data_IF_435302577111
#
_entry.id   IF_435302577111
#
_cell.length_a   1.000
_cell.length_b   1.000
_cell.length_c   1.000
_cell.angle_alpha   90.00
_cell.angle_beta   90.00
_cell.angle_gamma   90.00
#
_symmetry.space_group_name_H-M   'P 1'
#
loop_
_entity.id
_entity.type
_entity.pdbx_description
1 polymer ?
#
# COMPACT_ATOMS: atom_id res chain seq x y z
N UNK A 1 -19.49 -7.50 -21.80
CA UNK A 1 -18.50 -8.44 -21.58
C UNK A 1 -17.90 -8.48 -19.61
N UNK A 2 -18.05 -10.16 -19.46
CA UNK A 2 -17.80 -10.21 -17.60
C UNK A 2 -16.05 -9.49 -17.82
N UNK A 3 -15.98 -8.80 -16.98
CA UNK A 3 -14.88 -8.78 -16.37
C UNK A 3 -14.06 -10.01 -15.44
N UNK A 4 -13.12 -10.91 -15.83
CA UNK A 4 -12.39 -11.57 -14.60
C UNK A 4 -12.67 -11.37 -13.53
N UNK A 5 -13.13 -12.12 -12.35
CA UNK A 5 -12.76 -11.90 -10.90
C UNK A 5 -11.63 -11.81 -10.28
N UNK A 6 -11.49 -10.58 -9.52
CA UNK A 6 -10.39 -10.44 -9.05
C UNK A 6 -9.61 -11.39 -8.06
N UNK A 7 -8.80 -12.26 -8.03
CA UNK A 7 -7.79 -13.01 -7.56
C UNK A 7 -6.79 -12.49 -6.80
N UNK A 8 -6.57 -13.05 -5.92
CA UNK A 8 -4.94 -12.82 -5.02
C UNK A 8 -4.29 -13.99 -4.73
N UNK A 9 -2.84 -14.33 -4.42
CA UNK A 9 -1.73 -14.92 -4.04
C UNK A 9 -0.65 -14.34 -3.49
N UNK A 10 0.69 -14.96 -2.41
CA UNK A 10 1.63 -14.86 -2.37
C UNK A 10 2.23 -14.14 -3.15
N UNK A 11 3.40 -13.34 -3.15
CA UNK A 11 3.91 -12.61 -4.43
C UNK A 11 5.09 -13.65 -3.90
N UNK A 12 6.20 -13.63 -5.08
CA UNK A 12 7.55 -14.77 -5.04
C UNK A 12 8.50 -14.04 -5.62
N UNK A 13 9.08 -14.57 -5.54
CA UNK A 13 10.74 -13.70 -5.93
C UNK A 13 10.71 -13.16 -7.96
N UNK A 14 10.33 -14.46 -8.67
CA UNK A 14 9.38 -14.10 -9.87
C UNK A 14 8.62 -12.83 -10.59
N UNK A 15 8.28 -12.18 -9.28
CA UNK A 15 7.26 -11.20 -9.15
C UNK A 15 7.73 -9.95 -9.04
N UNK A 16 9.18 -9.60 -8.84
CA UNK A 16 9.70 -8.44 -8.22
C UNK A 16 9.98 -7.57 -9.50
N UNK A 17 10.00 -7.60 -10.51
CA UNK A 17 9.94 -7.14 -11.61
C UNK A 17 8.71 -6.02 -11.79
N UNK A 18 7.59 -6.93 -12.00
CA UNK A 18 6.66 -6.85 -11.85
C UNK A 18 5.83 -5.62 -11.36
N UNK A 19 5.78 -6.20 -10.08
CA UNK A 19 6.06 -4.90 -8.83
C UNK A 19 6.25 -3.70 -8.35
N UNK A 20 7.94 -3.94 -8.47
CA UNK A 20 8.08 -2.94 -8.17
C UNK A 20 7.79 -1.44 -9.69
N UNK A 21 7.58 -2.33 -10.77
CA UNK A 21 7.01 -1.36 -11.98
C UNK A 21 5.42 -1.10 -11.27
N UNK A 22 4.79 -1.72 -10.96
CA UNK A 22 3.40 -1.51 -10.67
C UNK A 22 3.49 -0.21 -9.42
N UNK A 23 4.47 -0.43 -8.26
CA UNK A 23 4.87 0.27 -7.18
C UNK A 23 5.10 1.67 -7.70
N UNK A 24 6.39 1.97 -8.67
CA UNK A 24 6.87 2.87 -8.91
C UNK A 24 5.48 3.88 -9.58
N UNK A 25 4.75 2.84 -10.69
CA UNK A 25 3.59 3.76 -11.48
C UNK A 25 2.81 4.32 -10.68
N UNK A 26 2.37 3.84 -9.70
CA UNK A 26 1.05 3.69 -8.78
C UNK A 26 1.66 5.21 -7.66
N UNK A 27 3.16 5.58 -7.37
CA UNK A 27 3.43 6.52 -6.24
C UNK A 27 4.19 7.71 -7.28
N UNK A 28 5.18 7.34 -8.10
CA UNK A 28 5.98 8.24 -8.67
C UNK A 28 5.82 8.62 -10.44
N UNK A 29 6.66 9.36 -10.73
CA UNK A 29 6.45 9.62 -12.47
C UNK A 29 5.57 10.02 -13.18
N UNK A 30 5.49 10.69 -14.19
CA UNK A 30 4.06 10.74 -14.82
C UNK A 30 2.59 9.89 -15.18
N UNK A 31 3.14 8.45 -14.90
CA UNK A 31 2.26 7.32 -15.19
C UNK A 31 1.37 7.60 -13.85
N UNK A 32 2.12 7.88 -12.48
CA UNK A 32 1.44 7.94 -11.33
C UNK A 32 0.11 9.35 -11.68
N UNK A 33 -0.08 10.14 -12.33
CA UNK A 33 -0.53 11.01 -12.59
C UNK A 33 -2.27 10.78 -12.90
N UNK A 34 -2.00 9.63 -13.81
CA UNK A 34 -2.82 9.16 -14.47
C UNK A 34 -4.01 8.34 -13.10
N UNK A 35 -3.32 8.40 -11.98
CA UNK A 35 -4.05 8.53 -10.94
C UNK A 35 -4.40 9.06 -9.91
N UNK A 36 -4.88 8.94 -8.40
CA UNK A 36 -5.01 9.40 -7.53
C UNK A 36 -4.39 9.68 -6.42
N UNK A 37 -3.74 8.95 -6.24
CA UNK A 37 -2.61 8.55 -5.49
C UNK A 37 -0.94 8.99 -5.73
N UNK A 38 -0.90 9.39 -6.33
CA UNK A 38 0.48 9.79 -6.52
C UNK A 38 0.86 10.58 -5.70
N UNK A 39 2.62 10.75 -5.72
CA UNK A 39 3.29 11.42 -4.85
C UNK A 39 3.92 12.34 -5.45
N UNK A 40 3.80 12.39 -6.83
CA UNK A 40 4.99 12.97 -7.30
C UNK A 40 5.44 14.65 -7.32
N UNK A 41 4.37 14.87 -6.44
CA UNK A 41 3.99 16.77 -5.98
C UNK A 41 5.03 16.92 -4.64
N UNK A 42 4.92 15.89 -3.70
CA UNK A 42 5.89 15.67 -2.68
C UNK A 42 6.90 14.76 -2.39
N UNK A 43 7.24 13.78 -3.01
CA UNK A 43 8.75 12.88 -2.57
C UNK A 43 9.01 13.02 -4.53
N UNK A 44 10.11 12.66 -4.74
CA UNK A 44 10.62 12.74 -5.98
C UNK A 44 12.10 11.30 -5.31
N UNK A 45 12.14 11.10 -6.69
CA UNK A 45 13.23 9.47 -6.03
C UNK A 45 12.61 8.44 -6.74
N UNK A 46 12.73 7.36 -6.18
CA UNK A 46 12.23 5.90 -5.94
C UNK A 46 11.21 5.51 -5.00
N UNK A 47 10.01 4.96 -5.16
CA UNK A 47 9.76 4.13 -4.13
C UNK A 47 9.60 3.15 -3.68
N UNK A 48 10.45 2.64 -4.91
CA UNK A 48 11.38 0.78 -4.32
C UNK A 48 12.27 0.90 -4.91
N UNK A 49 12.90 -0.56 -4.47
CA UNK A 49 13.71 -0.94 -5.88
C UNK A 49 13.43 -2.68 -5.52
N UNK A 50 13.88 -3.64 -6.24
CA UNK A 50 14.01 -5.04 -6.69
C UNK A 50 14.61 -5.60 -5.02
N UNK A 51 15.52 -4.99 -4.89
CA UNK A 51 15.74 -5.54 -2.90
C UNK A 51 14.87 -5.47 -1.90
N UNK A 52 14.23 -4.08 -1.92
CA UNK A 52 12.86 -3.67 -0.91
C UNK A 52 11.76 -4.35 -1.70
N UNK A 53 11.74 -4.95 -2.72
CA UNK A 53 10.19 -5.40 -2.77
C UNK A 53 10.60 -6.90 -2.59
N UNK A 54 11.79 -7.76 -2.76
CA UNK A 54 12.64 -8.88 -2.16
C UNK A 54 12.50 -8.82 -0.39
N UNK A 55 12.71 -8.13 -0.03
CA UNK A 55 13.14 -8.05 1.58
C UNK A 55 11.62 -7.93 2.05
N UNK A 56 10.46 -7.51 1.59
CA UNK A 56 9.12 -7.86 1.75
C UNK A 56 8.32 -9.22 1.61
N UNK A 57 9.41 -9.58 0.44
CA UNK A 57 8.51 -10.92 0.39
C UNK A 57 9.40 -11.87 0.69
N UNK A 58 10.83 -11.79 1.11
CA UNK A 58 11.47 -12.16 2.02
C UNK A 58 11.07 -12.70 3.49
N UNK A 59 10.04 -11.92 4.10
CA UNK A 59 9.88 -11.73 5.44
C UNK A 59 9.31 -12.54 5.91
N UNK A 60 9.87 -13.44 7.32
CA UNK A 60 9.24 -14.29 8.08
C UNK A 60 7.69 -13.56 8.80
N UNK A 61 7.15 -12.65 9.14
CA UNK A 61 6.67 -11.73 9.48
C UNK A 61 5.48 -11.44 9.06
N UNK A 62 5.86 -11.37 7.62
CA UNK A 62 4.54 -10.49 6.87
C UNK A 62 4.60 -11.63 5.34
N UNK A 63 3.40 -11.11 4.75
CA UNK A 63 3.37 -11.28 3.44
C UNK A 63 2.85 -10.19 1.99
N UNK A 64 3.42 -10.60 1.23
CA UNK A 64 3.52 -9.18 -0.16
C UNK A 64 2.45 -9.95 -0.76
N UNK A 65 1.24 -9.16 -1.29
CA UNK A 65 -0.44 -10.10 -1.51
C UNK A 65 -0.32 -9.64 -3.19
N UNK A 66 -0.58 -10.50 -4.24
CA UNK A 66 -0.55 -9.64 -5.48
C UNK A 66 -1.63 -10.26 -6.14
N UNK A 67 -2.46 -9.09 -6.56
CA UNK A 67 -3.85 -8.89 -7.22
C UNK A 67 -3.82 -9.11 -8.69
N UNK A 68 -4.62 -10.29 -9.21
CA UNK A 68 -4.78 -10.58 -10.75
C UNK A 68 -6.18 -10.24 -11.12
N UNK A 69 -6.17 -10.24 -12.40
CA UNK A 69 -7.25 -10.09 -13.05
C UNK A 69 -7.22 -10.12 -14.54
N UNK A 70 -7.71 -11.13 -15.37
CA UNK A 70 -7.32 -10.84 -16.94
C UNK A 70 -5.77 -11.95 -17.13
N UNK A 71 -5.52 -11.87 -15.79
CA UNK A 71 -3.88 -12.73 -16.42
C UNK A 71 -2.91 -11.56 -15.82
N UNK A 72 -3.59 -10.26 -15.95
CA UNK A 72 -2.13 -9.43 -15.18
C UNK A 72 -2.51 -9.06 -13.77
N UNK A 73 -0.99 -8.33 -13.23
CA UNK A 73 -0.87 -8.14 -12.15
C UNK A 73 -1.66 -6.70 -11.82
N UNK A 74 -2.67 -6.38 -11.36
CA UNK A 74 -3.38 -4.81 -11.65
C UNK A 74 -3.23 -4.38 -9.93
N UNK A 75 -3.05 -5.05 -8.76
CA UNK A 75 -2.35 -4.02 -7.58
C UNK A 75 -1.74 -4.94 -6.72
N UNK A 76 -1.22 -4.73 -5.81
CA UNK A 76 -0.98 -5.26 -4.57
C UNK A 76 -0.72 -4.53 -3.65
N UNK A 77 -0.26 -5.54 -2.00
CA UNK A 77 -0.54 -4.80 -0.75
C UNK A 77 0.63 -5.50 0.26
N UNK A 78 1.04 -5.12 1.23
CA UNK A 78 2.31 -5.40 1.96
C UNK A 78 1.01 -5.69 3.47
N UNK A 79 1.21 -6.80 4.05
CA UNK A 79 0.68 -7.56 5.21
C UNK A 79 1.83 -7.62 6.26
N UNK A 80 1.86 -7.40 7.77
CA UNK A 80 3.22 -7.83 8.52
C UNK A 80 2.12 -7.53 10.03
N UNK A 81 2.42 -9.04 10.31
CA UNK A 81 1.96 -9.22 11.83
C UNK A 81 3.19 -8.72 12.82
N UNK A 82 2.53 -7.69 13.70
CA UNK A 82 3.53 -7.01 14.77
C UNK A 82 1.93 -7.35 15.93
N UNK A 83 2.73 -8.55 16.39
CA UNK A 83 2.11 -8.99 17.93
C UNK A 83 0.21 -9.11 18.13
N UNK A 84 -0.24 -8.13 18.36
CA UNK A 84 -1.49 -8.35 18.63
C UNK A 84 -2.47 -7.55 17.61
N UNK A 85 -1.66 -6.73 16.38
CA UNK A 85 -2.17 -5.94 15.18
C UNK A 85 -1.62 -6.64 13.73
N UNK A 86 -2.18 -6.30 12.52
CA UNK A 86 -1.51 -6.61 11.26
C UNK A 86 -1.42 -5.16 11.01
N UNK A 87 0.02 -4.83 10.41
CA UNK A 87 0.21 -3.59 9.54
C UNK A 87 -0.29 -3.74 7.93
N UNK A 88 -0.80 -2.80 7.49
CA UNK A 88 -0.94 -2.51 6.10
C UNK A 88 -0.45 -1.59 5.51
N UNK A 89 0.49 -2.11 4.08
CA UNK A 89 1.43 -0.93 3.65
C UNK A 89 1.87 -1.52 2.31
N UNK A 90 2.66 -0.88 1.18
CA UNK A 90 3.11 -1.27 0.14
C UNK A 90 2.18 -1.18 -0.90
N UNK A 91 1.05 -0.05 -0.83
CA UNK A 91 -0.38 -0.71 -1.43
C UNK A 91 -0.42 0.33 -2.57
N UNK A 92 -0.22 -0.44 -4.01
CA UNK A 92 -0.09 -0.09 -4.92
C UNK A 92 -1.49 -0.71 -6.02
N UNK A 93 -2.41 0.24 -6.71
CA UNK A 93 -3.20 0.25 -7.56
C UNK A 93 -2.67 0.30 -8.68
N UNK A 94 -2.70 0.08 -10.03
CA UNK A 94 -2.44 0.20 -11.12
C UNK A 94 -3.00 2.00 -11.82
N UNK A 95 -2.32 2.58 -12.30
CA UNK A 95 -3.39 4.15 -11.95
C UNK A 95 -4.61 4.20 -12.60
N UNK A 96 -4.11 3.74 -14.28
CA UNK A 96 -5.43 3.16 -14.98
C UNK A 96 -6.77 2.69 -14.59
N UNK A 97 -6.74 1.68 -13.21
CA UNK A 97 -7.77 0.99 -12.50
C UNK A 97 -7.87 1.82 -11.36
N UNK A 98 -7.73 3.00 -11.03
CA UNK A 98 -7.75 3.40 -10.08
C UNK A 98 -9.19 3.96 -10.08
N UNK A 99 -10.33 4.56 -8.97
CA UNK A 99 -11.26 5.49 -9.25
C UNK A 99 -12.87 3.97 -9.48
N UNK A 100 -12.57 2.83 -10.24
CA UNK A 100 -13.06 1.91 -10.08
C UNK A 100 -13.56 0.49 -8.96
N UNK A 101 -13.40 0.72 -7.73
CA UNK A 101 -13.78 0.09 -6.66
C UNK A 101 -12.76 -0.74 -6.31
N UNK A 102 -11.31 -0.74 -7.53
CA UNK A 102 -10.63 -1.68 -6.98
C UNK A 102 -9.42 -2.17 -6.08
N UNK A 103 -8.95 -0.71 -5.34
CA UNK A 103 -8.59 -0.63 -4.10
C UNK A 103 -9.17 -0.71 -2.76
N UNK A 104 -10.80 -0.72 -2.73
CA UNK A 104 -11.60 -1.29 -1.68
C UNK A 104 -11.81 -2.77 -1.69
N UNK A 105 -11.29 -3.29 -2.85
CA UNK A 105 -11.73 -4.76 -2.63
C UNK A 105 -10.22 -5.85 -2.50
N UNK A 106 -9.14 -4.66 -3.11
CA UNK A 106 -7.91 -5.23 -2.53
C UNK A 106 -8.04 -5.28 -0.81
N UNK A 107 -8.27 -3.73 -0.29
CA UNK A 107 -8.13 -3.64 1.45
C UNK A 107 -9.42 -4.48 1.90
N UNK A 108 -10.37 -4.73 1.32
CA UNK A 108 -11.21 -5.65 1.74
C UNK A 108 -10.75 -7.46 1.94
N UNK A 109 -10.17 -7.56 1.08
CA UNK A 109 -9.43 -9.21 1.49
C UNK A 109 -8.18 -9.25 2.31
N UNK A 110 -6.85 -7.98 1.81
CA UNK A 110 -6.01 -7.64 2.74
C UNK A 110 -6.52 -7.94 4.35
N UNK A 111 -7.61 -7.38 4.50
CA UNK A 111 -8.61 -7.11 6.44
C UNK A 111 -9.20 -8.59 6.50
N UNK A 112 -9.34 -9.39 5.81
CA UNK A 112 -9.95 -10.58 6.06
C UNK A 112 -8.70 -11.17 5.94
N UNK A 113 -7.94 -11.57 4.96
CA UNK A 113 -6.49 -12.46 5.00
C UNK A 113 -5.88 -12.52 6.55
N UNK A 114 -5.42 -11.11 6.86
CA UNK A 114 -4.71 -10.97 8.45
C UNK A 114 -5.60 -11.42 9.28
N UNK A 115 -6.59 -11.45 9.28
CA UNK A 115 -7.49 -11.86 10.24
C UNK A 115 -7.39 -13.27 10.43
N UNK A 116 -7.58 -13.76 9.32
CA UNK A 116 -7.78 -15.83 9.43
C UNK A 116 -6.57 -16.20 9.44
N UNK A 117 -5.43 -15.35 8.73
CA UNK A 117 -4.06 -15.76 8.93
C UNK A 117 -3.63 -15.92 10.09
N UNK A 118 -3.81 -14.89 11.44
CA UNK A 118 -3.25 -14.18 12.49
C UNK A 118 -4.03 -14.35 13.80
N UNK A 119 -5.75 -14.42 13.25
CA UNK A 119 -6.28 -13.43 14.39
C UNK A 119 -6.90 -12.43 14.85
N UNK A 120 -5.84 -11.44 14.79
CA UNK A 120 -5.73 -9.93 14.97
C UNK A 120 -6.86 -9.70 14.60
N UNK A 121 -7.71 -8.79 15.94
CA UNK A 121 -8.79 -7.52 15.99
C UNK A 121 -8.41 -6.57 15.07
N UNK A 122 -6.86 -6.18 14.95
CA UNK A 122 -6.67 -4.58 14.62
C UNK A 122 -6.08 -4.89 13.55
N UNK A 123 -6.39 -3.95 12.33
CA UNK A 123 -5.07 -3.33 11.50
C UNK A 123 -4.86 -1.60 11.65
N UNK A 124 -3.20 -1.57 11.23
CA UNK A 124 -2.72 -0.43 11.30
C UNK A 124 -2.40 0.26 10.21
N UNK A 125 -2.32 1.30 9.99
CA UNK A 125 -1.26 1.58 8.81
C UNK A 125 -0.73 2.69 9.04
N UNK A 126 0.27 3.58 8.00
CA UNK A 126 0.81 4.88 8.42
C UNK A 126 0.52 5.63 6.98
N UNK A 127 0.22 6.87 7.34
CA UNK A 127 -0.38 7.78 5.89
C UNK A 127 0.80 9.31 6.14
N UNK A 128 1.10 9.32 4.50
CA UNK A 128 1.57 10.91 5.17
C UNK A 128 0.48 12.08 5.50
N UNK A 129 0.59 12.66 6.34
CA UNK A 129 -0.40 13.25 7.13
C UNK A 129 -0.78 14.50 6.36
N UNK A 130 -0.34 14.91 5.23
CA UNK A 130 -0.42 15.80 4.10
C UNK A 130 -1.07 15.35 3.13
N UNK A 131 -1.73 14.10 2.92
CA UNK A 131 -2.22 13.55 2.39
C UNK A 131 -3.86 13.47 2.45
N UNK A 132 -4.91 14.54 2.78
CA UNK A 132 -5.85 14.39 3.58
C UNK A 132 -6.96 13.80 2.47
N UNK A 133 -6.63 13.62 0.68
CA UNK A 133 -7.39 13.05 0.51
C UNK A 133 -7.50 11.62 0.65
N UNK A 134 -6.29 11.15 0.34
CA UNK A 134 -6.18 9.18 0.73
C UNK A 134 -6.33 8.80 2.02
N UNK A 135 -6.06 9.73 2.91
CA UNK A 135 -6.60 9.66 4.47
C UNK A 135 -8.46 9.91 4.36
N UNK A 136 -8.69 10.61 4.32
CA UNK A 136 -10.08 10.53 3.61
C UNK A 136 -11.09 9.55 3.12
N UNK A 137 -10.03 8.94 2.16
CA UNK A 137 -10.57 7.89 1.77
C UNK A 137 -10.62 6.33 2.62
N UNK A 138 -9.43 6.44 3.20
CA UNK A 138 -9.24 5.47 4.16
C UNK A 138 -10.25 5.54 5.46
N UNK A 139 -10.63 6.70 5.39
CA UNK A 139 -11.68 6.86 6.78
C UNK A 139 -12.97 6.17 6.16
N UNK A 140 -13.35 6.74 5.30
CA UNK A 140 -14.66 5.65 4.57
C UNK A 140 -14.36 4.14 3.98
N UNK A 141 -13.12 3.80 4.70
CA UNK A 141 -13.15 2.19 5.05
C UNK A 141 -13.18 1.38 6.36
N UNK A 142 -13.45 2.42 7.45
CA UNK A 142 -13.59 2.53 8.63
C UNK A 142 -12.24 2.64 9.23
N UNK A 143 -11.64 3.35 8.74
CA UNK A 143 -9.77 3.58 9.53
C UNK A 143 -10.71 4.92 10.33
N UNK A 144 -9.55 4.85 11.33
CA UNK A 144 -9.46 6.22 12.15
C UNK A 144 -8.94 6.87 12.60
N UNK A 145 -8.27 7.95 11.98
CA UNK A 145 -6.90 9.02 12.74
C UNK A 145 -6.89 8.78 13.94
N UNK A 146 -5.57 8.37 14.56
CA UNK A 146 -5.17 8.25 16.06
C UNK A 146 -4.76 9.77 16.53
N UNK A 147 -4.23 10.85 15.63
CA UNK A 147 -2.98 11.90 15.83
C UNK A 147 -1.74 11.59 16.51
N UNK A 148 -1.28 10.47 16.50
CA UNK A 148 -0.02 9.75 16.78
C UNK A 148 0.64 10.23 15.18
N UNK A 149 1.18 11.06 15.48
CA UNK A 149 2.50 11.29 14.06
C UNK A 149 3.88 10.58 14.90
N UNK A 150 4.53 10.12 13.86
CA UNK A 150 5.72 9.64 13.72
C UNK A 150 6.70 10.62 12.50
N UNK A 151 8.08 11.32 13.14
CA UNK A 151 8.81 11.97 11.92
C UNK A 151 8.46 11.15 10.60
N UNK A 152 8.92 11.99 9.67
CA UNK A 152 9.09 11.78 8.26
C UNK A 152 10.82 11.46 8.31
N UNK A 153 11.18 10.41 7.72
CA UNK A 153 12.71 10.32 7.36
C UNK A 153 13.38 11.13 6.48
N UNK A 154 14.04 12.50 6.83
CA UNK A 154 14.33 13.38 6.38
C UNK A 154 16.06 13.72 6.35
N UNK A 155 16.35 13.25 4.85
CA UNK A 155 17.78 12.62 4.73
C UNK A 155 18.16 11.20 4.30
N UNK A 156 17.42 10.26 4.56
CA UNK A 156 17.30 9.21 3.98
C UNK A 156 16.39 8.99 2.90
N UNK A 157 17.55 8.85 1.52
CA UNK A 157 16.76 8.95 0.08
C UNK A 157 16.07 7.61 -0.25
N UNK A 158 16.00 6.64 0.50
CA UNK A 158 14.96 5.27 0.61
C UNK A 158 14.19 5.79 0.73
N UNK A 159 13.75 6.71 1.63
CA UNK A 159 11.85 6.71 1.25
C UNK A 159 11.60 8.10 0.03
N UNK A 160 12.65 8.35 -0.90
CA UNK A 160 12.43 9.50 -1.60
C UNK A 160 13.14 10.77 -0.78
N UNK A 161 12.79 11.45 -2.39
CA UNK A 161 13.62 13.15 -1.83
C UNK A 161 12.15 14.18 -1.31
N UNK A 162 11.76 14.76 -0.49
CA UNK A 162 10.87 15.13 0.27
C UNK A 162 11.11 16.40 -1.02
N UNK A 163 9.61 16.90 -1.20
CA UNK A 163 10.07 18.55 -2.06
C UNK A 163 9.47 19.47 -1.17
N UNK A 164 9.11 19.32 0.40
CA UNK A 164 8.40 19.92 1.48
C UNK A 164 9.22 19.47 2.94
N UNK A 165 9.14 20.42 4.04
CA UNK A 165 9.87 19.98 5.51
C UNK A 165 8.27 19.77 6.39
N UNK A 166 7.42 19.28 6.34
CA UNK A 166 6.58 19.25 6.85
C UNK A 166 5.69 17.80 7.21
N UNK A 167 6.69 17.14 6.08
CA UNK A 167 6.53 15.57 6.41
C UNK A 167 6.36 14.73 7.84
N UNK A 168 5.23 14.45 8.20
CA UNK A 168 5.49 13.32 9.34
C UNK A 168 3.92 12.35 8.84
N UNK A 169 4.28 11.07 9.18
CA UNK A 169 3.71 10.33 9.47
C UNK A 169 2.43 9.54 10.58
N UNK A 170 1.14 9.94 9.58
CA UNK A 170 -0.21 9.83 11.22
C UNK A 170 -0.45 7.84 11.10
N UNK A 171 -0.44 7.63 12.16
CA UNK A 171 -1.19 6.31 12.28
C UNK A 171 -2.74 6.31 11.89
N UNK A 172 -3.62 5.60 11.37
CA UNK A 172 -4.41 5.15 11.21
C UNK A 172 -5.08 3.94 11.61
N UNK A 173 -5.42 3.49 12.52
CA UNK A 173 -6.24 2.44 12.94
C UNK A 173 -7.61 2.21 12.58
N UNK A 174 -8.11 0.56 12.23
CA UNK A 174 -9.32 -0.19 12.40
C UNK A 174 -9.66 -1.40 12.91
N UNK A 175 -10.54 -1.38 14.00
CA UNK A 175 -10.87 -2.89 14.15
C UNK A 175 -10.91 -3.73 13.26
N UNK A 176 -11.16 -5.02 13.41
CA UNK A 176 -12.05 -6.52 11.94
C UNK A 176 -12.42 -7.12 12.88
N UNK A 177 -13.64 -7.04 11.92
CA UNK A 177 -14.74 -7.68 12.78
C UNK A 177 -14.96 -9.65 12.36
#
# INVERSE_FOLDING_TARGET
>A
METAPLTHRDARASDTETLVALIESAYRGESSRAGWTTEADILHGQRTDPQGVLAVIGSTAGRLLVFERDGETVACCQLEHRGEVAYFGMFAVRPTAQGGGLGKQVMSDAERVARETWGVTEMQMTVISVRDELIAWYERRGYRRTGKMTPFPYGDDRFGIPQRDDLEFELLVKTLG
#
